data_IF_110714530237
#
_entry.id   IF_110714530237
#
_cell.length_a   1.000
_cell.length_b   1.000
_cell.length_c   1.000
_cell.angle_alpha   90.00
_cell.angle_beta   90.00
_cell.angle_gamma   90.00
#
_symmetry.space_group_name_H-M   'P 1'
#
loop_
_entity.id
_entity.type
_entity.pdbx_description
1 polymer ?
#
# COMPACT_ATOMS: atom_id res chain seq x y z
N UNK A 1 38.11 12.63 -24.23
CA UNK A 1 37.27 13.34 -25.29
C UNK A 1 36.51 12.43 -26.27
N UNK A 2 35.12 12.72 -26.82
CA UNK A 2 34.71 13.26 -26.95
C UNK A 2 33.38 13.45 -26.73
N UNK A 3 32.30 13.93 -26.31
CA UNK A 3 30.81 14.22 -26.11
C UNK A 3 29.86 13.18 -26.52
N UNK A 4 29.17 13.31 -25.40
CA UNK A 4 27.48 12.86 -25.81
C UNK A 4 26.69 13.81 -24.84
N UNK A 5 26.80 14.92 -25.63
CA UNK A 5 25.83 16.10 -25.65
C UNK A 5 24.23 15.80 -26.77
N UNK A 6 23.02 16.31 -26.62
CA UNK A 6 22.06 16.37 -27.28
C UNK A 6 21.41 14.79 -27.13
N UNK A 7 20.79 14.14 -26.06
CA UNK A 7 19.28 14.02 -26.25
C UNK A 7 18.42 14.33 -25.29
N UNK A 8 18.38 15.64 -24.53
CA UNK A 8 17.40 15.93 -23.44
C UNK A 8 16.89 17.12 -23.72
N UNK A 9 16.23 17.88 -25.07
CA UNK A 9 15.62 18.94 -25.51
C UNK A 9 14.56 18.75 -26.18
N UNK A 10 13.99 18.14 -25.87
CA UNK A 10 12.36 18.13 -25.87
C UNK A 10 11.29 17.91 -25.63
N UNK A 11 10.37 18.06 -24.69
CA UNK A 11 9.06 18.44 -23.69
C UNK A 11 9.53 18.64 -22.64
N UNK A 12 9.99 19.76 -22.61
CA UNK A 12 9.46 20.57 -21.27
C UNK A 12 9.65 21.95 -22.13
N UNK A 13 8.81 22.54 -22.21
CA UNK A 13 8.37 24.33 -22.04
C UNK A 13 7.74 25.00 -21.24
N UNK A 14 8.90 25.63 -20.21
CA UNK A 14 8.62 26.93 -19.85
C UNK A 14 8.97 27.88 -20.28
N UNK A 15 7.52 28.47 -20.22
CA UNK A 15 7.35 29.89 -20.24
C UNK A 15 7.57 31.09 -19.21
N UNK A 16 8.66 31.60 -19.42
CA UNK A 16 9.10 32.71 -18.93
C UNK A 16 9.11 34.35 -19.67
N UNK A 17 8.04 34.61 -19.79
CA UNK A 17 7.61 35.78 -20.57
C UNK A 17 6.66 36.50 -19.38
N UNK A 18 6.28 38.10 -19.11
CA UNK A 18 5.62 38.63 -18.03
C UNK A 18 4.82 39.48 -18.48
N UNK A 19 3.26 39.13 -17.53
CA UNK A 19 2.50 39.57 -17.23
C UNK A 19 1.93 40.35 -18.80
N UNK A 20 0.98 39.53 -19.30
CA UNK A 20 -0.15 40.21 -19.51
C UNK A 20 -1.81 39.49 -19.39
N UNK A 21 -3.04 39.88 -19.60
CA UNK A 21 -4.32 39.31 -19.16
C UNK A 21 -4.87 38.57 -20.24
N UNK A 22 -4.38 37.25 -20.62
CA UNK A 22 -4.84 36.27 -21.39
C UNK A 22 -5.14 34.63 -21.31
N UNK A 23 -6.70 34.78 -21.76
CA UNK A 23 -6.95 32.89 -21.19
C UNK A 23 -5.68 31.80 -21.44
N UNK A 24 -5.93 30.74 -20.48
CA UNK A 24 -5.18 29.80 -20.63
C UNK A 24 -5.50 28.88 -22.17
N UNK A 25 -4.80 28.11 -22.48
CA UNK A 25 -5.04 27.08 -23.61
C UNK A 25 -6.39 26.74 -24.32
N UNK A 26 -7.27 27.35 -24.87
CA UNK A 26 -8.51 27.64 -25.19
C UNK A 26 -9.49 26.00 -25.27
N UNK A 27 -10.00 25.71 -24.57
CA UNK A 27 -11.24 24.67 -24.56
C UNK A 27 -12.11 25.43 -25.86
N UNK A 28 -11.90 24.61 -27.32
CA UNK A 28 -12.37 25.30 -28.18
C UNK A 28 -13.75 24.68 -28.35
N UNK A 29 -14.86 24.95 -28.57
CA UNK A 29 -16.20 24.49 -28.36
C UNK A 29 -16.03 23.02 -29.59
N UNK A 30 -16.15 22.01 -28.93
CA UNK A 30 -16.58 20.46 -28.96
C UNK A 30 -16.94 19.97 -27.60
N UNK A 31 -17.52 19.16 -27.44
CA UNK A 31 -17.64 18.35 -26.60
C UNK A 31 -16.96 17.06 -26.66
N UNK A 32 -15.92 16.55 -27.29
CA UNK A 32 -15.24 15.47 -27.77
C UNK A 32 -14.04 16.27 -28.54
N UNK A 33 -12.82 15.34 -28.05
CA UNK A 33 -11.79 15.56 -28.42
C UNK A 33 -11.07 13.85 -29.02
N UNK A 34 -10.29 14.39 -30.55
CA UNK A 34 -9.77 12.84 -30.62
C UNK A 34 -8.23 13.26 -30.91
N UNK A 35 -7.44 12.06 -30.75
CA UNK A 35 -6.08 12.25 -30.75
C UNK A 35 -5.55 11.26 -31.63
N UNK A 36 -4.74 10.89 -33.23
CA UNK A 36 -4.31 9.86 -33.44
C UNK A 36 -2.92 9.57 -33.80
N UNK A 37 -2.04 8.66 -33.65
CA UNK A 37 -0.69 8.39 -33.57
C UNK A 37 -0.36 6.91 -33.43
N UNK A 38 0.68 6.42 -34.09
CA UNK A 38 0.61 5.17 -34.22
C UNK A 38 -0.02 3.77 -35.10
N UNK A 39 -1.15 4.77 -35.57
CA UNK A 39 -2.24 3.55 -36.07
C UNK A 39 -3.10 3.89 -34.73
N UNK A 40 -3.55 4.29 -33.43
CA UNK A 40 -4.10 4.28 -32.45
C UNK A 40 -5.03 5.49 -32.55
N UNK A 41 -6.23 5.56 -32.68
CA UNK A 41 -7.27 6.67 -32.27
C UNK A 41 -7.88 6.65 -30.56
N UNK A 42 -7.06 7.71 -30.41
CA UNK A 42 -7.28 7.75 -28.82
C UNK A 42 -8.97 8.92 -28.62
N UNK A 43 -9.86 8.75 -27.90
CA UNK A 43 -10.59 9.89 -27.58
C UNK A 43 -11.47 10.42 -26.46
N UNK A 44 -11.73 11.39 -25.97
CA UNK A 44 -12.22 12.00 -24.74
C UNK A 44 -13.28 12.51 -25.06
N UNK A 45 -14.33 12.03 -24.66
CA UNK A 45 -15.90 12.82 -24.61
C UNK A 45 -16.10 13.78 -23.41
N UNK A 46 -16.51 14.51 -23.43
CA UNK A 46 -16.80 15.62 -22.32
C UNK A 46 -18.49 15.83 -22.04
N UNK A 47 -19.21 14.99 -22.76
CA UNK A 47 -20.56 15.55 -22.68
C UNK A 47 -21.43 15.24 -21.29
N UNK A 48 -20.78 14.75 -20.30
CA UNK A 48 -21.43 13.93 -19.04
C UNK A 48 -19.96 13.70 -18.25
N UNK A 49 -20.06 12.36 -17.61
CA UNK A 49 -19.04 11.87 -17.13
C UNK A 49 -17.70 11.49 -17.80
N UNK A 50 -16.36 12.13 -17.97
CA UNK A 50 -15.61 11.95 -18.78
C UNK A 50 -15.67 10.37 -19.38
N UNK A 51 -15.13 10.39 -20.77
CA UNK A 51 -15.35 8.93 -21.39
C UNK A 51 -14.55 9.07 -22.24
N UNK A 52 -13.55 8.08 -21.87
CA UNK A 52 -12.09 7.66 -22.81
C UNK A 52 -11.79 6.38 -23.67
N UNK A 53 -11.43 6.77 -24.91
CA UNK A 53 -11.74 5.27 -26.04
C UNK A 53 -10.67 5.47 -26.50
N UNK A 54 -10.08 4.14 -26.93
CA UNK A 54 -9.13 4.15 -27.07
C UNK A 54 -9.30 2.56 -28.65
N UNK A 55 -9.16 2.85 -29.59
CA UNK A 55 -8.95 1.49 -30.33
C UNK A 55 -7.98 1.64 -31.51
N UNK A 56 -7.77 0.80 -32.73
CA UNK A 56 -7.25 0.80 -33.70
C UNK A 56 -7.80 1.82 -34.97
N UNK A 57 -7.15 2.97 -35.68
CA UNK A 57 -7.42 3.64 -36.39
C UNK A 57 -8.24 2.94 -37.72
N UNK A 58 -9.51 3.01 -37.63
CA UNK A 58 -10.31 2.69 -39.21
C UNK A 58 -10.87 1.66 -37.96
N UNK A 59 -11.23 1.22 -37.16
CA UNK A 59 -12.28 0.03 -36.86
C UNK A 59 -12.90 0.51 -35.72
N UNK A 60 -14.54 0.38 -35.30
CA UNK A 60 -15.81 0.68 -35.12
C UNK A 60 -16.04 0.19 -33.68
N UNK A 61 -15.14 -1.09 -33.33
CA UNK A 61 -14.94 -1.25 -31.89
C UNK A 61 -13.89 -0.81 -31.66
N UNK A 62 -14.04 -0.38 -30.13
CA UNK A 62 -12.69 -0.11 -29.34
C UNK A 62 -12.25 -1.12 -28.73
N UNK A 63 -11.09 -1.30 -28.00
CA UNK A 63 -10.04 -1.93 -27.35
C UNK A 63 -10.44 -1.57 -25.90
N UNK A 64 -10.79 -0.24 -25.66
CA UNK A 64 -11.28 0.33 -24.58
C UNK A 64 -11.78 1.23 -24.32
N UNK A 65 -13.08 1.49 -23.57
CA UNK A 65 -13.96 2.42 -23.34
C UNK A 65 -14.17 2.73 -21.74
N UNK A 66 -14.10 3.87 -21.04
CA UNK A 66 -14.85 3.91 -20.32
C UNK A 66 -16.54 3.73 -19.89
N UNK A 67 -17.24 3.17 -18.58
CA UNK A 67 -18.60 3.29 -18.43
C UNK A 67 -19.40 4.13 -18.42
N UNK A 68 -20.38 4.46 -19.43
CA UNK A 68 -21.03 5.83 -20.03
C UNK A 68 -22.25 6.35 -18.28
N UNK A 69 -21.58 7.60 -18.36
CA UNK A 69 -22.33 8.55 -16.79
C UNK A 69 -21.53 7.66 -15.49
N UNK A 70 -21.23 6.68 -15.40
CA UNK A 70 -20.62 6.35 -14.21
C UNK A 70 -18.61 6.14 -14.22
N UNK A 71 -17.84 6.06 -15.95
CA UNK A 71 -16.49 6.36 -15.40
C UNK A 71 -15.98 7.01 -14.53
N UNK A 72 -15.56 7.97 -13.88
CA UNK A 72 -14.52 8.22 -12.62
C UNK A 72 -15.54 8.58 -11.56
N UNK A 73 -15.67 8.26 -10.47
CA UNK A 73 -16.58 8.63 -8.91
C UNK A 73 -15.47 8.90 -8.09
N UNK A 74 -15.47 9.90 -7.35
CA UNK A 74 -14.83 10.34 -6.05
C UNK A 74 -15.44 10.20 -4.99
N UNK A 75 -14.61 9.04 -4.16
CA UNK A 75 -15.45 8.56 -2.71
C UNK A 75 -14.64 8.74 -1.77
N UNK A 76 -14.67 9.73 -0.31
CA UNK A 76 -13.93 10.14 0.61
C UNK A 76 -12.76 11.17 -0.48
N UNK A 77 -11.67 10.89 0.45
CA UNK A 77 -10.18 10.94 -0.32
C UNK A 77 -10.06 10.00 -1.82
N UNK A 78 -10.60 9.06 -1.96
CA UNK A 78 -10.48 8.06 -3.08
C UNK A 78 -10.97 8.02 -4.23
N UNK A 79 -11.14 7.44 -5.14
CA UNK A 79 -11.32 7.06 -6.86
C UNK A 79 -11.48 6.03 -6.70
N UNK A 80 -12.99 5.75 -7.72
CA UNK A 80 -13.34 4.77 -8.62
C UNK A 80 -13.52 4.90 -9.72
N UNK A 81 -12.73 3.83 -10.83
CA UNK A 81 -13.14 3.72 -12.30
C UNK A 81 -13.71 3.16 -12.80
N UNK A 82 -14.56 3.30 -13.22
CA UNK A 82 -15.77 2.29 -14.41
C UNK A 82 -15.56 2.13 -15.51
N UNK A 83 -15.44 0.71 -15.84
CA UNK A 83 -15.22 0.52 -17.70
C UNK A 83 -15.98 -0.28 -18.50
N UNK A 84 -15.86 0.04 -19.19
CA UNK A 84 -16.80 -1.42 -20.22
C UNK A 84 -16.07 -2.57 -19.78
N UNK A 85 -16.65 -4.05 -19.42
CA UNK A 85 -16.28 -5.20 -19.66
C UNK A 85 -16.63 -6.03 -20.55
N UNK A 86 -15.28 -6.85 -21.57
CA UNK A 86 -15.47 -7.63 -22.36
C UNK A 86 -15.13 -9.08 -21.79
N UNK A 87 -16.69 -9.56 -22.14
CA UNK A 87 -16.57 -11.37 -21.46
C UNK A 87 -15.86 -12.02 -21.87
N UNK A 88 -15.51 -11.89 -23.55
CA UNK A 88 -15.05 -12.50 -24.44
C UNK A 88 -13.20 -12.43 -24.29
N UNK A 89 -13.16 -12.49 -23.72
CA UNK A 89 -11.66 -12.00 -23.94
C UNK A 89 -11.00 -12.55 -22.46
N UNK A 90 -9.90 -13.13 -22.76
CA UNK A 90 -8.73 -13.77 -21.44
C UNK A 90 -7.84 -12.57 -21.14
N UNK A 91 -8.07 -12.83 -19.28
CA UNK A 91 -7.62 -11.09 -18.31
C UNK A 91 -6.34 -12.24 -17.61
N UNK A 92 -5.47 -11.54 -18.09
CA UNK A 92 -3.98 -11.88 -17.44
C UNK A 92 -3.22 -10.73 -16.63
N UNK A 93 -2.52 -11.04 -15.43
CA UNK A 93 -1.68 -10.10 -14.79
C UNK A 93 -1.91 -10.01 -13.09
N UNK A 94 -1.33 -9.03 -12.41
CA UNK A 94 -1.74 -8.74 -11.37
C UNK A 94 -0.26 -8.81 -10.25
N UNK A 95 0.79 -9.18 -11.39
CA UNK A 95 1.67 -9.80 -10.48
C UNK A 95 1.64 -11.10 -9.77
N UNK A 96 1.71 -11.17 -8.70
CA UNK A 96 1.88 -12.58 -8.28
C UNK A 96 -0.16 -12.83 -7.17
N UNK A 97 -0.39 -13.77 -7.67
CA UNK A 97 -2.14 -14.10 -7.38
C UNK A 97 -2.45 -15.18 -7.75
N UNK A 98 -2.88 -15.72 -6.33
CA UNK A 98 -3.75 -17.38 -5.92
C UNK A 98 -4.83 -17.24 -7.16
N UNK A 99 -4.73 -17.74 -8.54
CA UNK A 99 -6.05 -17.81 -9.30
C UNK A 99 -5.33 -18.58 -10.74
N UNK A 100 -6.13 -19.45 -11.20
CA UNK A 100 -6.30 -19.56 -12.76
C UNK A 100 -5.51 -18.38 -13.55
N UNK A 101 -4.87 -18.96 -14.61
CA UNK A 101 -4.29 -17.54 -15.54
C UNK A 101 -5.57 -16.93 -16.03
N UNK A 102 -6.49 -17.14 -16.52
CA UNK A 102 -7.93 -16.58 -16.62
C UNK A 102 -8.48 -15.67 -15.15
N UNK A 103 -7.97 -14.41 -15.08
CA UNK A 103 -8.80 -13.67 -14.13
C UNK A 103 -9.91 -13.08 -14.49
N UNK A 104 -11.08 -13.63 -15.51
CA UNK A 104 -11.92 -13.21 -15.71
C UNK A 104 -13.38 -13.57 -14.62
N UNK A 105 -14.15 -12.59 -14.72
CA UNK A 105 -15.59 -13.14 -13.27
C UNK A 105 -14.50 -12.56 -12.18
N UNK A 106 -13.80 -12.07 -11.65
CA UNK A 106 -12.93 -12.22 -10.22
C UNK A 106 -11.99 -10.79 -9.90
N UNK A 107 -12.39 -10.51 -8.38
CA UNK A 107 -11.56 -9.34 -7.99
C UNK A 107 -10.89 -9.49 -7.21
N UNK A 108 -9.64 -8.83 -6.78
CA UNK A 108 -8.52 -8.67 -6.02
C UNK A 108 -8.27 -7.31 -5.65
N UNK A 109 -7.54 -7.87 -4.43
CA UNK A 109 -6.94 -6.59 -3.54
C UNK A 109 -5.63 -6.48 -3.94
N UNK A 110 -5.00 -5.02 -4.33
CA UNK A 110 -3.90 -4.15 -5.02
C UNK A 110 -3.05 -4.52 -3.52
N UNK A 111 -2.60 -5.10 -2.85
CA UNK A 111 -2.04 -5.05 -1.53
C UNK A 111 -0.80 -6.33 -1.04
N UNK A 112 -0.06 -5.76 0.08
CA UNK A 112 0.86 -7.44 0.01
C UNK A 112 0.77 -7.75 2.02
N UNK A 113 0.82 -8.89 1.61
CA UNK A 113 0.65 -9.84 2.96
C UNK A 113 1.28 -10.98 3.39
N UNK A 114 1.37 -11.35 4.42
CA UNK A 114 2.57 -13.02 4.45
C UNK A 114 1.54 -13.85 4.72
N UNK A 115 1.35 -14.46 3.40
CA UNK A 115 0.26 -15.68 2.88
C UNK A 115 0.72 -16.58 2.80
N UNK A 116 1.69 -16.96 3.87
CA UNK A 116 2.41 -18.51 4.66
C UNK A 116 1.07 -19.33 4.08
N UNK A 117 1.81 -20.30 3.41
CA UNK A 117 0.40 -21.46 3.05
C UNK A 117 -1.07 -21.29 2.35
N UNK A 118 -0.67 -20.44 1.85
CA UNK A 118 -1.83 -20.00 0.92
C UNK A 118 -2.41 -21.21 0.25
N UNK A 119 -3.76 -20.76 -0.06
CA UNK A 119 -5.07 -21.55 -1.13
C UNK A 119 -4.82 -20.86 -2.11
N UNK A 120 -4.20 -21.94 -3.51
CA UNK A 120 -3.90 -21.70 -4.60
C UNK A 120 -5.04 -20.89 -5.66
N UNK A 121 -6.45 -21.62 -5.18
CA UNK A 121 -7.63 -20.57 -5.77
C UNK A 121 -8.74 -19.49 -5.12
N UNK A 122 -7.52 -19.00 -4.15
CA UNK A 122 -8.37 -18.31 -2.77
C UNK A 122 -7.64 -17.07 -2.74
N UNK A 123 -6.65 -16.97 -2.27
CA UNK A 123 -5.97 -15.93 -1.41
C UNK A 123 -5.55 -14.96 -2.17
N UNK A 124 -5.70 -13.99 -2.07
CA UNK A 124 -5.62 -12.55 -2.24
C UNK A 124 -5.65 -11.58 -1.38
N UNK A 125 -4.63 -10.61 -0.94
CA UNK A 125 -3.64 -10.58 -1.58
C UNK A 125 -2.48 -11.93 -1.27
N UNK A 126 -1.11 -11.67 -1.94
CA UNK A 126 -0.29 -12.30 -1.45
C UNK A 126 1.10 -11.46 -1.31
N UNK A 127 2.14 -11.81 -1.27
CA UNK A 127 3.46 -11.18 -0.87
C UNK A 127 4.24 -9.83 -1.85
N UNK A 128 3.36 -9.87 -3.29
CA UNK A 128 3.58 -8.80 -4.44
C UNK A 128 2.68 -8.50 -5.26
N UNK A 129 2.18 -7.18 -4.89
CA UNK A 129 1.05 -6.67 -5.28
C UNK A 129 2.04 -6.01 -6.83
N UNK A 130 1.87 -6.00 -8.15
CA UNK A 130 1.61 -5.31 -9.30
C UNK A 130 0.40 -4.48 -10.05
N UNK A 131 0.00 -3.68 -9.98
CA UNK A 131 -0.99 -2.60 -10.94
C UNK A 131 -0.70 -3.01 -12.02
N UNK A 132 -0.80 -4.11 -12.97
CA UNK A 132 -0.62 -4.11 -14.50
C UNK A 132 -1.27 -5.62 -14.84
N UNK A 133 -2.38 -5.58 -15.81
CA UNK A 133 -3.37 -6.39 -16.14
C UNK A 133 -3.56 -6.12 -17.77
N UNK A 134 -3.49 -7.16 -18.83
CA UNK A 134 -3.73 -7.40 -20.01
C UNK A 134 -4.84 -8.12 -20.34
N UNK A 135 -5.57 -8.21 -21.20
CA UNK A 135 -6.63 -8.65 -21.88
C UNK A 135 -6.25 -9.15 -23.13
N UNK A 136 -6.09 -10.40 -23.20
CA UNK A 136 -5.74 -11.17 -24.70
C UNK A 136 -7.34 -11.68 -24.88
N UNK A 137 -8.22 -10.83 -25.58
CA UNK A 137 -9.16 -10.95 -27.00
C UNK A 137 -8.13 -11.72 -27.91
N UNK A 138 -8.62 -12.51 -28.99
CA UNK A 138 -8.20 -12.26 -30.21
C UNK A 138 -7.25 -11.63 -30.65
N UNK A 139 -6.80 -10.10 -30.45
CA UNK A 139 -6.43 -8.69 -30.20
C UNK A 139 -6.64 -7.41 -29.39
N UNK A 140 -6.20 -8.14 -27.85
CA UNK A 140 -5.95 -6.72 -26.65
C UNK A 140 -7.38 -5.99 -25.81
N UNK A 141 -7.30 -5.38 -24.95
CA UNK A 141 -6.74 -4.86 -23.46
C UNK A 141 -7.91 -4.97 -22.20
N UNK A 142 -7.30 -5.43 -21.04
CA UNK A 142 -7.78 -5.57 -20.00
C UNK A 142 -8.49 -4.54 -18.91
N UNK A 143 -8.77 -4.97 -18.00
CA UNK A 143 -8.61 -4.57 -16.37
C UNK A 143 -10.15 -5.71 -15.49
N UNK A 144 -9.85 -5.79 -14.13
CA UNK A 144 -10.85 -6.11 -13.34
C UNK A 144 -12.06 -6.77 -13.77
N UNK A 145 -12.45 -7.92 -13.76
CA UNK A 145 -13.17 -8.14 -14.59
C UNK A 145 -14.77 -9.15 -14.83
N UNK A 146 -15.39 -8.14 -14.42
CA UNK A 146 -17.28 -8.27 -14.70
C UNK A 146 -17.59 -9.24 -13.11
N UNK A 147 -16.42 -8.95 -12.22
CA UNK A 147 -17.08 -9.90 -10.77
C UNK A 147 -18.13 -8.79 -10.37
N UNK A 148 -18.19 -7.63 -10.99
CA UNK A 148 -19.47 -6.75 -10.25
C UNK A 148 -20.53 -6.33 -11.46
N UNK A 149 -21.57 -6.45 -11.25
CA UNK A 149 -22.84 -6.38 -11.80
C UNK A 149 -24.43 -5.57 -11.57
N UNK A 150 -24.50 -4.53 -12.38
CA UNK A 150 -25.63 -3.73 -12.08
C UNK A 150 -26.73 -3.63 -12.52
N UNK A 151 -27.97 -3.24 -12.29
CA UNK A 151 -29.15 -3.26 -13.71
C UNK A 151 -29.43 -2.90 -14.38
N UNK A 152 -28.86 -1.30 -14.44
CA UNK A 152 -29.02 -0.29 -15.14
C UNK A 152 -27.42 -0.12 -16.09
N UNK A 153 -26.21 -1.39 -15.60
CA UNK A 153 -25.24 -1.02 -16.98
C UNK A 153 -24.75 -2.14 -16.80
N UNK A 154 -25.07 -3.38 -16.75
CA UNK A 154 -24.99 -4.80 -16.62
C UNK A 154 -23.63 -4.99 -16.16
N UNK A 155 -22.78 -6.07 -16.77
CA UNK A 155 -21.01 -6.03 -16.50
C UNK A 155 -20.19 -4.96 -16.56
N UNK A 156 -19.70 -4.63 -15.49
CA UNK A 156 -18.10 -3.72 -15.61
C UNK A 156 -17.21 -4.08 -14.96
N UNK A 157 -16.09 -3.30 -15.72
CA UNK A 157 -14.66 -3.56 -15.38
C UNK A 157 -14.72 -2.01 -13.97
N UNK A 158 -13.95 -2.52 -13.13
CA UNK A 158 -13.69 -1.51 -11.93
C UNK A 158 -12.05 -1.77 -11.16
N UNK A 159 -11.75 -0.36 -11.36
CA UNK A 159 -10.50 0.08 -10.10
C UNK A 159 -10.92 0.65 -9.03
N UNK A 160 -10.51 0.79 -7.77
CA UNK A 160 -10.54 1.63 -6.83
C UNK A 160 -9.41 1.59 -5.99
N UNK A 161 -8.99 2.84 -5.21
CA UNK A 161 -8.19 3.56 -4.39
C UNK A 161 -8.82 3.92 -3.46
N UNK A 162 -8.19 3.54 -2.32
CA UNK A 162 -9.25 4.46 -0.91
C UNK A 162 -8.40 5.36 -0.63
N UNK A 163 -7.05 6.07 -1.47
CA UNK A 163 -6.55 7.79 -1.37
C UNK A 163 -5.78 8.07 -2.59
N UNK A 164 -6.23 9.33 -2.41
CA UNK A 164 -5.67 10.01 -3.65
C UNK A 164 -5.89 9.96 -5.07
N UNK A 165 -4.97 10.36 -6.04
CA UNK A 165 -5.71 10.64 -7.38
C UNK A 165 -5.87 9.08 -8.41
N UNK A 166 -5.88 9.29 -9.49
CA UNK A 166 -5.74 8.24 -10.60
C UNK A 166 -5.09 8.77 -11.46
N UNK A 167 -3.51 7.97 -11.74
CA UNK A 167 -2.98 8.28 -12.73
C UNK A 167 -2.85 6.59 -13.67
N UNK A 168 -3.22 6.51 -15.37
CA UNK A 168 -3.45 5.52 -15.41
C UNK A 168 -2.66 5.48 -16.84
N UNK A 169 -1.98 4.41 -17.35
CA UNK A 169 -1.13 4.15 -18.58
C UNK A 169 -1.94 2.99 -19.07
N UNK A 170 -2.54 3.63 -20.52
CA UNK A 170 -3.70 2.58 -21.07
C UNK A 170 -2.70 2.25 -22.76
N UNK A 171 -1.73 1.34 -22.43
CA UNK A 171 -1.08 0.00 -22.66
C UNK A 171 -1.48 -0.41 -24.02
N UNK A 172 -1.07 -0.08 -25.14
CA UNK A 172 -1.81 -0.65 -26.50
C UNK A 172 -0.88 -1.25 -27.35
N UNK A 173 -0.65 -2.33 -27.52
CA UNK A 173 -0.21 -3.51 -28.58
C UNK A 173 -0.12 -4.62 -29.49
N UNK A 174 0.26 -5.09 -30.60
CA UNK A 174 -0.41 -5.75 -31.55
C UNK A 174 -0.73 -7.43 -30.77
N UNK A 175 0.84 -7.26 -29.69
CA UNK A 175 1.12 -8.68 -29.14
C UNK A 175 1.18 -8.50 -27.80
N UNK A 176 1.43 -9.44 -27.00
CA UNK A 176 1.76 -9.94 -25.41
C UNK A 176 2.81 -9.10 -25.25
N UNK A 177 3.62 -9.67 -25.95
CA UNK A 177 5.24 -9.25 -26.14
C UNK A 177 5.65 -7.95 -26.44
N UNK A 178 4.48 -7.23 -27.14
CA UNK A 178 5.00 -5.23 -27.41
C UNK A 178 4.55 -4.89 -26.40
N UNK A 179 2.93 -5.64 -25.69
CA UNK A 179 2.42 -4.81 -24.14
C UNK A 179 3.51 -5.18 -22.63
N UNK A 180 4.17 -6.29 -22.98
CA UNK A 180 4.98 -6.26 -22.10
C UNK A 180 6.37 -5.43 -21.94
N UNK A 181 6.84 -5.88 -23.52
CA UNK A 181 7.69 -4.56 -23.84
C UNK A 181 7.94 -2.84 -23.56
N UNK A 182 6.58 -2.19 -24.20
CA UNK A 182 6.51 -0.85 -23.50
C UNK A 182 6.15 -0.85 -22.27
N UNK A 183 5.49 -2.04 -21.27
CA UNK A 183 5.54 -1.72 -19.73
C UNK A 183 7.08 -1.62 -19.43
N UNK A 184 7.84 -2.31 -19.61
CA UNK A 184 9.41 -2.62 -19.10
C UNK A 184 10.30 -0.69 -20.12
N UNK A 185 9.54 -0.33 -21.22
CA UNK A 185 10.15 1.17 -21.68
C UNK A 185 9.11 2.04 -20.50
N UNK A 186 8.49 1.98 -20.14
CA UNK A 186 8.01 2.88 -19.21
C UNK A 186 8.24 2.45 -17.62
N UNK A 187 8.51 1.73 -16.96
CA UNK A 187 8.68 1.20 -15.77
C UNK A 187 10.33 0.55 -15.25
N UNK A 188 11.13 0.22 -16.76
CA UNK A 188 12.42 -0.04 -16.28
C UNK A 188 12.45 -1.53 -16.99
N UNK A 189 13.65 -2.24 -17.78
CA UNK A 189 13.77 -3.25 -17.73
C UNK A 189 14.65 -4.32 -16.99
N UNK A 190 14.25 -5.40 -16.70
CA UNK A 190 14.99 -6.27 -15.51
C UNK A 190 16.58 -6.53 -15.71
N UNK A 191 17.02 -6.02 -14.74
CA UNK A 191 18.41 -6.57 -14.71
C UNK A 191 18.71 -7.63 -15.27
N UNK A 192 20.23 -7.88 -16.39
CA UNK A 192 20.81 -8.99 -16.41
C UNK A 192 21.07 -9.76 -14.80
N UNK A 193 20.33 -11.08 -14.11
CA UNK A 193 21.32 -11.19 -13.57
C UNK A 193 22.34 -12.05 -13.81
N UNK A 194 23.41 -12.19 -13.16
CA UNK A 194 24.65 -12.88 -12.89
C UNK A 194 24.57 -14.46 -13.63
N UNK A 195 25.09 -14.76 -14.52
CA UNK A 195 25.19 -16.23 -15.24
C UNK A 195 24.80 -17.46 -14.24
N UNK A 196 25.81 -16.92 -12.62
CA UNK A 196 25.29 -18.44 -11.77
C UNK A 196 24.06 -18.26 -11.22
N UNK A 197 23.32 -17.36 -11.47
CA UNK A 197 22.18 -17.14 -10.24
C UNK A 197 21.33 -18.19 -11.53
N UNK A 198 21.15 -18.61 -12.65
CA UNK A 198 20.70 -19.73 -12.71
C UNK A 198 21.14 -21.50 -13.17
N UNK A 199 22.13 -20.92 -12.55
CA UNK A 199 22.30 -22.34 -11.34
C UNK A 199 21.14 -23.08 -10.47
N UNK A 200 21.93 -23.96 -10.17
CA UNK A 200 20.77 -24.64 -8.70
C UNK A 200 21.10 -23.73 -7.39
N UNK A 201 19.97 -23.33 -6.91
CA UNK A 201 19.33 -22.84 -6.09
C UNK A 201 18.96 -23.59 -4.50
N UNK A 202 19.98 -23.97 -3.31
CA UNK A 202 19.28 -24.50 -2.21
C UNK A 202 19.80 -23.30 -1.00
N UNK A 203 18.51 -23.62 -0.59
CA UNK A 203 18.34 -22.68 0.87
C UNK A 203 17.42 -23.20 2.08
N UNK A 204 17.71 -22.94 3.14
CA UNK A 204 16.56 -23.50 4.28
C UNK A 204 16.70 -22.95 5.64
N UNK A 205 15.83 -23.00 6.17
CA UNK A 205 15.72 -21.84 7.32
C UNK A 205 16.81 -22.34 8.63
N UNK A 206 17.02 -23.61 8.92
CA UNK A 206 18.13 -24.17 9.70
C UNK A 206 19.63 -24.11 9.57
N UNK A 207 19.48 -23.58 8.25
CA UNK A 207 21.28 -24.28 8.01
C UNK A 207 22.81 -23.41 8.33
N UNK A 208 22.26 -22.66 9.21
CA UNK A 208 22.99 -21.54 10.04
C UNK A 208 22.31 -21.87 11.52
N UNK A 209 21.46 -22.37 12.06
CA UNK A 209 20.93 -22.40 13.47
C UNK A 209 21.90 -23.72 13.96
N UNK A 210 22.96 -24.53 13.58
CA UNK A 210 23.34 -25.61 14.24
C UNK A 210 24.50 -24.82 15.08
N UNK A 211 24.67 -25.57 16.37
CA UNK A 211 25.33 -25.02 17.43
C UNK A 211 26.56 -25.63 17.22
N UNK A 212 26.42 -27.36 17.72
CA UNK A 212 26.99 -28.63 17.84
C UNK A 212 27.08 -29.60 16.82
N UNK A 213 27.55 -30.13 16.05
CA UNK A 213 29.19 -29.06 15.15
C UNK A 213 28.34 -28.03 15.25
N UNK A 214 29.48 -26.54 15.09
CA UNK A 214 29.50 -25.51 14.75
C UNK A 214 29.08 -25.33 13.29
N UNK A 215 27.79 -24.20 12.75
CA UNK A 215 27.30 -24.41 11.35
C UNK A 215 28.39 -24.81 10.17
N UNK A 216 29.12 -23.54 10.55
CA UNK A 216 30.31 -23.73 9.22
C UNK A 216 30.85 -25.47 8.85
N UNK A 217 30.76 -26.71 10.09
CA UNK A 217 31.49 -27.66 9.85
C UNK A 217 30.52 -28.57 8.70
N UNK A 218 29.41 -28.39 9.96
CA UNK A 218 27.99 -29.23 9.06
C UNK A 218 27.90 -28.62 7.64
N UNK A 219 28.35 -27.05 7.06
CA UNK A 219 28.38 -26.80 5.61
C UNK A 219 29.20 -27.23 4.72
N UNK A 220 30.30 -27.32 5.69
CA UNK A 220 31.77 -27.92 4.85
C UNK A 220 31.14 -29.47 4.04
N UNK A 221 30.83 -30.15 5.36
CA UNK A 221 30.53 -31.84 5.28
C UNK A 221 29.51 -31.38 4.39
N UNK A 222 28.60 -30.40 3.69
CA UNK A 222 27.45 -30.51 3.27
C UNK A 222 28.09 -29.99 1.71
N UNK A 223 29.17 -28.87 1.69
CA UNK A 223 29.53 -28.53 0.26
C UNK A 223 30.15 -30.28 -0.36
N UNK A 224 30.65 -30.65 0.22
CA UNK A 224 31.84 -31.45 -0.35
C UNK A 224 31.01 -32.96 -0.66
N UNK A 225 29.79 -33.28 -0.20
CA UNK A 225 28.51 -33.82 -0.62
C UNK A 225 28.48 -33.25 -1.90
N UNK A 226 27.99 -32.13 -1.82
CA UNK A 226 27.18 -31.76 -2.68
C UNK A 226 28.17 -31.75 -4.05
N UNK A 227 29.85 -31.32 -3.88
CA UNK A 227 30.80 -31.69 -5.08
C UNK A 227 30.63 -33.15 -5.35
N UNK A 228 30.33 -33.85 -4.62
CA UNK A 228 30.49 -35.45 -4.57
C UNK A 228 29.69 -36.06 -6.08
N UNK A 229 28.72 -35.38 -5.79
CA UNK A 229 26.91 -35.23 -6.51
C UNK A 229 27.06 -33.90 -8.04
N UNK A 230 28.02 -33.26 -7.79
CA UNK A 230 27.76 -31.91 -8.56
C UNK A 230 27.12 -31.20 -8.55
N UNK A 231 26.58 -30.73 -7.51
CA UNK A 231 25.72 -29.30 -7.46
C UNK A 231 26.18 -28.31 -6.62
N UNK A 232 25.95 -26.51 -6.64
CA UNK A 232 26.02 -25.87 -6.22
C UNK A 232 25.61 -24.99 -4.49
N UNK A 233 25.73 -24.51 -3.99
CA UNK A 233 24.84 -24.28 -2.96
C UNK A 233 24.91 -23.17 -1.91
N UNK A 234 24.26 -22.35 -1.09
CA UNK A 234 24.39 -21.40 -0.30
C UNK A 234 23.37 -21.38 0.83
N UNK A 235 24.06 -20.99 2.63
CA UNK A 235 23.45 -20.72 3.67
C UNK A 235 23.61 -19.53 4.64
N UNK A 236 22.56 -19.23 4.99
CA UNK A 236 22.53 -18.17 6.93
C UNK A 236 21.07 -18.23 7.11
N UNK A 237 21.49 -18.09 8.45
CA UNK A 237 20.41 -17.54 9.69
C UNK A 237 21.28 -15.89 9.88
N UNK A 238 20.44 -15.28 10.91
CA UNK A 238 20.86 -13.53 10.62
C UNK A 238 20.43 -13.12 11.77
N UNK A 239 21.29 -12.56 12.81
CA UNK A 239 21.48 -11.00 12.35
C UNK A 239 21.74 -10.02 11.10
N UNK A 240 21.41 -9.03 11.02
CA UNK A 240 21.26 -8.61 9.37
C UNK A 240 23.27 -8.13 9.97
N UNK A 241 23.78 -7.91 8.26
CA UNK A 241 25.09 -7.37 8.73
C UNK A 241 25.94 -7.80 9.27
N UNK A 242 25.88 -8.68 10.26
CA UNK A 242 26.61 -9.76 11.68
C UNK A 242 26.79 -10.39 11.36
N UNK A 243 28.04 -10.99 12.05
CA UNK A 243 28.22 -12.87 11.86
C UNK A 243 28.26 -12.69 13.52
N UNK A 244 27.10 -14.22 13.36
CA UNK A 244 27.52 -15.17 14.84
C UNK A 244 28.99 -16.13 14.77
N UNK A 245 29.97 -15.51 15.83
CA UNK A 245 31.28 -15.87 15.60
C UNK A 245 31.31 -16.93 16.59
N UNK A 246 30.38 -17.62 17.32
CA UNK A 246 30.35 -18.97 17.96
C UNK A 246 30.08 -20.43 16.48
N UNK A 247 29.04 -19.79 15.64
CA UNK A 247 28.68 -20.69 14.41
C UNK A 247 29.78 -20.45 13.14
N UNK A 248 30.66 -19.25 12.99
CA UNK A 248 31.25 -18.64 12.19
C UNK A 248 32.41 -17.84 12.70
N UNK A 249 33.71 -18.56 13.70
CA UNK A 249 34.84 -18.05 14.17
C UNK A 249 35.72 -17.36 13.10
N UNK A 250 35.54 -17.98 12.03
CA UNK A 250 36.40 -17.06 10.85
C UNK A 250 35.64 -17.44 9.51
N UNK A 251 34.32 -16.05 8.88
CA UNK A 251 33.98 -15.95 7.95
C UNK A 251 34.62 -15.60 6.84
N UNK A 252 35.91 -15.13 7.09
CA UNK A 252 36.78 -15.04 5.40
C UNK A 252 37.30 -15.92 5.49
N UNK A 253 37.96 -17.09 5.86
CA UNK A 253 37.94 -18.64 5.20
C UNK A 253 36.89 -19.64 4.81
N UNK A 254 35.68 -19.20 5.78
CA UNK A 254 34.98 -20.23 5.08
C UNK A 254 34.39 -19.13 4.13
N UNK A 255 34.13 -18.22 4.13
CA UNK A 255 33.84 -17.40 1.86
C UNK A 255 35.00 -18.32 1.41
N UNK A 256 36.92 -17.88 1.44
CA UNK A 256 37.31 -18.36 0.59
C UNK A 256 37.18 -19.87 0.24
N UNK A 257 36.90 -20.94 1.10
CA UNK A 257 36.97 -21.73 1.02
C UNK A 257 35.68 -22.47 0.20
N UNK A 258 34.56 -21.78 0.49
CA UNK A 258 33.19 -21.89 -0.44
C UNK A 258 33.50 -21.19 -2.01
N UNK A 259 34.22 -20.39 -2.35
CA UNK A 259 34.37 -19.56 -3.04
C UNK A 259 35.38 -20.66 -4.18
N UNK A 260 36.86 -21.48 -2.99
CA UNK A 260 37.63 -22.51 -3.83
C UNK A 260 36.88 -23.72 -4.65
N UNK A 261 35.77 -23.70 -4.04
CA UNK A 261 35.14 -25.11 -4.54
C UNK A 261 33.69 -24.28 -5.54
N UNK A 262 33.37 -23.10 -6.00
CA UNK A 262 33.26 -23.00 -7.46
C UNK A 262 32.21 -22.12 -6.47
N UNK A 263 31.71 -21.89 -5.20
CA UNK A 263 30.43 -21.75 -4.89
C UNK A 263 30.08 -20.53 -3.94
N UNK A 264 28.92 -20.20 -4.59
CA UNK A 264 28.57 -18.29 -3.94
C UNK A 264 27.85 -18.53 -2.56
N UNK A 265 27.72 -17.42 -1.47
CA UNK A 265 27.07 -17.16 -0.59
C UNK A 265 26.20 -16.22 -0.94
N UNK A 266 24.88 -16.37 -0.14
CA UNK A 266 23.98 -15.52 -0.07
C UNK A 266 23.05 -15.07 0.96
N UNK A 267 22.92 -13.92 1.36
CA UNK A 267 22.64 -13.51 2.64
C UNK A 267 21.09 -12.91 2.28
N UNK A 268 19.87 -13.32 2.56
CA UNK A 268 19.02 -12.90 2.79
C UNK A 268 19.04 -12.11 3.97
N UNK A 269 18.26 -10.49 3.94
CA UNK A 269 17.97 -9.54 5.03
C UNK A 269 17.05 -9.45 4.78
N UNK A 270 16.22 -9.02 6.16
CA UNK A 270 15.19 -8.41 6.62
C UNK A 270 15.48 -6.79 6.73
N UNK A 271 14.39 -5.98 6.52
CA UNK A 271 14.09 -4.91 6.95
C UNK A 271 13.50 -4.49 8.31
N UNK A 272 14.37 -5.20 8.92
CA UNK A 272 13.82 -5.25 10.91
C UNK A 272 15.26 -5.69 11.55
N UNK A 273 15.42 -4.79 12.58
CA UNK A 273 16.80 -4.67 13.89
C UNK A 273 15.85 -5.17 14.67
N UNK A 274 16.82 -6.19 15.47
CA UNK A 274 16.06 -6.88 16.80
C UNK A 274 17.23 -5.57 17.47
N UNK A 275 15.97 -5.36 19.10
CA UNK A 275 16.97 -4.68 20.21
C UNK A 275 17.78 -5.05 21.02
N UNK A 276 18.19 -6.50 20.64
CA UNK A 276 19.56 -7.42 20.77
C UNK A 276 20.59 -7.78 19.59
N UNK A 277 20.01 -6.40 19.03
CA UNK A 277 21.60 -6.41 17.94
C UNK A 277 22.43 -5.80 18.56
N UNK A 278 23.70 -6.09 18.34
CA UNK A 278 24.72 -5.39 18.77
C UNK A 278 24.60 -3.15 18.25
N UNK A 279 24.31 -3.08 17.13
CA UNK A 279 24.73 -2.32 16.68
C UNK A 279 23.26 -1.50 16.71
N UNK A 280 22.23 -1.02 17.74
CA UNK A 280 20.66 -1.04 18.00
C UNK A 280 20.88 0.34 17.84
N UNK A 281 21.40 0.87 19.34
CA UNK A 281 21.95 1.84 19.64
C UNK A 281 22.11 2.78 18.60
N UNK A 282 23.36 2.38 17.42
CA UNK A 282 23.61 3.37 16.57
C UNK A 282 23.01 3.56 15.89
N UNK A 283 22.26 2.32 15.35
CA UNK A 283 20.99 2.69 14.30
C UNK A 283 20.01 3.65 14.51
N UNK A 284 19.40 3.97 15.98
CA UNK A 284 18.23 4.23 16.63
C UNK A 284 18.92 5.79 16.81
N UNK A 285 20.48 5.92 17.24
CA UNK A 285 20.92 7.34 17.48
C UNK A 285 21.13 7.48 15.71
N UNK A 286 21.27 7.15 14.63
CA UNK A 286 21.70 7.65 13.31
C UNK A 286 20.20 8.16 12.43
N UNK A 287 19.00 7.58 13.28
CA UNK A 287 18.00 7.31 12.47
C UNK A 287 17.55 6.32 11.27
N UNK A 288 18.02 5.49 11.62
CA UNK A 288 18.22 4.35 10.46
C UNK A 288 16.94 3.32 10.67
N UNK A 289 16.17 4.10 11.67
CA UNK A 289 14.82 2.77 11.89
C UNK A 289 13.80 3.76 11.82
N UNK A 290 13.08 3.09 11.57
CA UNK A 290 11.25 3.67 11.35
C UNK A 290 11.37 4.04 12.64
N UNK A 291 10.88 5.24 13.58
CA UNK A 291 10.36 6.01 14.83
C UNK A 291 8.72 6.45 14.53
N UNK A 292 7.85 6.07 15.42
CA UNK A 292 6.87 7.14 16.27
C UNK A 292 7.59 7.72 17.25
N UNK A 293 6.70 9.26 17.34
CA UNK A 293 7.11 9.66 18.68
C UNK A 293 5.92 9.84 19.75
N UNK A 294 6.16 9.13 20.75
CA UNK A 294 4.72 9.59 21.57
C UNK A 294 4.67 10.78 22.75
N UNK A 295 3.92 11.70 22.61
CA UNK A 295 4.12 13.07 23.85
C UNK A 295 4.45 12.80 24.75
N UNK A 296 4.96 11.07 25.28
CA UNK A 296 5.04 11.42 27.15
C UNK A 296 6.87 11.07 26.79
N UNK A 297 7.28 11.09 25.01
CA UNK A 297 9.01 10.71 25.28
C UNK A 297 9.42 11.67 25.66
N UNK A 298 10.82 11.01 26.91
CA UNK A 298 11.43 11.85 27.63
C UNK A 298 12.71 12.05 26.54
N UNK A 299 12.99 11.11 25.97
CA UNK A 299 14.17 11.41 24.99
C UNK A 299 13.77 10.53 23.64
N UNK A 300 12.78 11.10 22.77
CA UNK A 300 12.44 10.85 21.45
C UNK A 300 13.55 10.83 20.46
N UNK A 301 13.72 9.60 20.10
CA UNK A 301 14.66 9.76 19.08
C UNK A 301 14.61 10.26 17.62
N UNK A 302 13.41 11.14 17.35
CA UNK A 302 12.75 11.66 16.04
C UNK A 302 12.49 12.93 16.62
N UNK A 303 13.53 14.11 17.21
CA UNK A 303 12.86 15.30 17.32
C UNK A 303 12.05 15.94 16.39
N UNK A 304 12.01 16.11 15.33
CA UNK A 304 11.51 16.31 14.38
C UNK A 304 9.57 15.98 13.51
N UNK A 305 9.84 14.52 14.46
CA UNK A 305 8.21 13.94 14.06
C UNK A 305 7.24 15.06 15.04
N UNK A 306 6.19 14.78 14.60
CA UNK A 306 4.99 15.17 15.33
C UNK A 306 4.67 14.09 16.35
N UNK A 307 4.05 14.23 17.42
CA UNK A 307 3.39 13.01 18.27
C UNK A 307 1.92 13.12 18.11
N UNK A 308 2.31 11.53 18.33
CA UNK A 308 1.02 10.46 18.64
C UNK A 308 0.20 10.39 20.00
N UNK A 309 0.16 11.70 19.92
CA UNK A 309 -0.67 12.25 21.47
C UNK A 309 -2.05 12.38 20.88
N UNK A 310 -2.95 11.82 20.03
CA UNK A 310 -4.31 11.86 19.34
C UNK A 310 -5.09 10.41 18.88
N UNK A 311 -5.97 10.51 19.02
CA UNK A 311 -7.40 9.44 18.62
C UNK A 311 -8.15 10.06 17.74
N UNK A 312 -8.43 10.06 16.64
CA UNK A 312 -9.46 10.21 15.77
C UNK A 312 -10.43 9.24 15.70
N UNK A 313 -12.03 9.51 16.32
CA UNK A 313 -13.20 8.28 16.02
C UNK A 313 -14.05 8.53 15.38
N UNK A 314 -13.97 8.31 13.81
CA UNK A 314 -14.95 8.17 12.72
C UNK A 314 -16.23 7.85 13.41
N UNK A 315 -17.54 8.32 13.41
CA UNK A 315 -18.74 7.59 13.84
C UNK A 315 -19.46 7.79 12.78
N UNK A 316 -20.65 6.58 12.25
CA UNK A 316 -21.73 6.51 11.20
C UNK A 316 -22.76 7.14 11.83
N UNK A 317 -23.47 8.17 12.40
CA UNK A 317 -24.97 8.69 12.88
C UNK A 317 -25.72 7.94 11.50
N UNK A 318 -27.31 7.64 11.75
CA UNK A 318 -27.89 8.09 11.19
C UNK A 318 -28.26 9.19 10.54
N UNK A 319 -28.69 9.37 9.51
CA UNK A 319 -29.06 10.71 8.64
C UNK A 319 -29.72 11.81 9.17
N UNK A 320 -30.99 11.14 10.25
CA UNK A 320 -31.69 11.83 10.86
C UNK A 320 -31.63 11.37 12.47
N UNK A 321 -32.90 10.91 12.83
CA UNK A 321 -33.01 10.27 14.03
C UNK A 321 -32.38 8.67 14.30
N UNK A 322 -31.78 8.33 15.33
CA UNK A 322 -31.33 6.80 15.96
C UNK A 322 -32.89 5.88 15.89
N UNK A 323 -34.04 6.84 16.24
CA UNK A 323 -35.12 6.59 16.88
C UNK A 323 -34.77 6.04 18.18
N UNK A 324 -34.25 6.84 19.00
CA UNK A 324 -33.69 6.17 20.36
C UNK A 324 -32.78 4.82 20.38
N UNK A 325 -32.64 4.36 19.75
CA UNK A 325 -30.91 3.48 19.65
C UNK A 325 -30.24 4.20 20.02
N UNK A 326 -28.83 3.40 20.60
CA UNK A 326 -27.74 3.95 20.70
C UNK A 326 -26.74 2.86 20.81
N UNK A 327 -26.09 3.43 19.38
CA UNK A 327 -24.85 2.16 18.53
C UNK A 327 -23.73 2.91 19.98
N UNK A 328 -23.06 1.40 20.78
CA UNK A 328 -22.07 1.23 20.89
C UNK A 328 -20.85 0.13 20.30
N UNK A 329 -19.84 0.71 20.42
CA UNK A 329 -18.29 -0.03 19.73
C UNK A 329 -17.32 0.13 21.17
N UNK A 330 -16.19 -0.90 20.99
CA UNK A 330 -15.46 -0.44 21.66
C UNK A 330 -14.06 -1.04 20.95
N UNK A 331 -12.80 -0.02 21.50
CA UNK A 331 -11.29 0.27 21.22
C UNK A 331 -10.35 -0.66 22.38
N UNK A 332 -9.82 -1.01 21.93
CA UNK A 332 -8.39 -1.50 22.99
C UNK A 332 -6.89 -1.40 22.55
N UNK A 333 -6.40 -0.26 23.39
CA UNK A 333 -5.04 0.14 23.45
C UNK A 333 -4.14 -0.60 24.61
N UNK A 334 -2.53 -1.03 24.01
CA UNK A 334 -1.93 -1.64 24.91
C UNK A 334 -0.29 -0.92 24.58
N UNK A 335 1.19 -1.24 25.27
CA UNK A 335 2.20 -0.86 25.06
C UNK A 335 3.06 -1.68 23.05
N UNK A 336 2.16 -2.56 22.72
CA UNK A 336 2.46 -2.93 21.54
C UNK A 336 3.80 -3.76 21.45
N UNK A 337 4.11 -4.33 22.82
CA UNK A 337 5.95 -4.31 22.86
C UNK A 337 5.84 -5.65 23.64
N UNK A 338 4.80 -5.82 24.90
CA UNK A 338 4.56 -6.79 25.70
C UNK A 338 4.68 -8.20 25.38
N UNK A 339 4.95 -9.11 26.18
CA UNK A 339 4.74 -10.27 25.85
C UNK A 339 3.60 -10.98 26.29
N UNK A 340 2.89 -10.16 27.49
CA UNK A 340 1.81 -10.15 28.44
C UNK A 340 1.40 -8.53 28.46
N UNK A 341 1.04 -7.82 27.85
CA UNK A 341 0.26 -6.43 28.09
C UNK A 341 -0.65 -6.64 28.94
N UNK A 342 -0.48 -5.20 29.75
CA UNK A 342 -1.90 -4.87 30.25
C UNK A 342 -2.55 -4.13 29.38
N UNK A 343 -3.50 -4.43 29.40
CA UNK A 343 -4.96 -3.89 27.89
C UNK A 343 -6.10 -2.79 28.77
N UNK A 344 -5.88 -1.94 27.97
CA UNK A 344 -6.93 -0.92 28.25
C UNK A 344 -8.24 -1.04 27.61
N UNK A 345 -9.87 -1.33 27.76
CA UNK A 345 -10.69 -0.75 26.93
C UNK A 345 -11.69 -0.05 26.75
N UNK A 346 -11.78 0.83 25.91
CA UNK A 346 -12.32 2.06 26.23
C UNK A 346 -13.87 1.70 25.33
N UNK A 347 -15.02 2.29 25.37
CA UNK A 347 -16.15 2.19 24.52
C UNK A 347 -16.50 3.59 24.61
N UNK A 348 -17.08 3.72 22.92
CA UNK A 348 -18.00 4.63 22.33
C UNK A 348 -19.35 4.20 21.95
N UNK A 349 -19.93 5.19 22.19
CA UNK A 349 -21.44 5.04 22.22
C UNK A 349 -22.16 6.40 21.66
N UNK A 350 -23.10 5.78 21.01
CA UNK A 350 -23.77 7.38 20.08
C UNK A 350 -25.11 7.20 19.95
N UNK A 351 -25.92 8.21 19.20
CA UNK A 351 -27.16 8.09 18.91
C UNK A 351 -27.51 9.79 18.23
N UNK A 352 -28.77 10.17 17.71
CA UNK A 352 -28.87 10.99 17.29
C UNK A 352 -30.14 11.38 16.74
N UNK A 353 -30.05 12.75 16.56
CA UNK A 353 -31.73 14.03 15.77
C UNK A 353 -31.41 13.99 14.51
N UNK A 354 -32.25 14.78 13.98
CA UNK A 354 -32.45 15.24 12.37
C UNK A 354 -31.20 16.53 12.72
N UNK A 355 -31.08 17.14 13.96
CA UNK A 355 -30.26 18.51 14.21
C UNK A 355 -28.79 17.72 15.19
N UNK A 356 -28.78 16.82 15.93
CA UNK A 356 -27.30 16.87 16.68
C UNK A 356 -27.36 15.20 16.70
N UNK A 357 -25.72 14.95 17.14
CA UNK A 357 -25.42 13.67 16.96
C UNK A 357 -24.88 13.74 18.92
N UNK A 358 -25.36 12.93 19.77
CA UNK A 358 -25.24 12.82 21.31
C UNK A 358 -24.08 11.70 21.01
N UNK A 359 -23.05 11.78 22.10
CA UNK A 359 -21.64 11.00 21.88
C UNK A 359 -21.30 10.58 23.58
N UNK A 360 -20.98 9.96 23.79
CA UNK A 360 -20.56 9.49 25.14
C UNK A 360 -19.24 8.62 24.96
N UNK A 361 -18.40 8.81 25.13
CA UNK A 361 -16.73 7.78 25.61
C UNK A 361 -16.26 7.14 26.98
N UNK A 362 -16.62 5.89 27.28
CA UNK A 362 -16.48 5.36 28.63
C UNK A 362 -14.79 5.27 28.24
N UNK A 363 -14.32 6.17 29.23
CA UNK A 363 -12.69 5.71 29.87
C UNK A 363 -13.24 5.00 31.31
N UNK A 364 -12.25 4.06 31.06
CA UNK A 364 -12.07 3.05 32.59
C UNK A 364 -11.72 3.76 33.77
N UNK A 365 -12.19 3.05 34.64
CA UNK A 365 -11.90 4.01 35.93
C UNK A 365 -10.85 3.65 36.59
N UNK A 366 -9.78 2.12 35.79
CA UNK A 366 -9.04 1.56 36.17
C UNK A 366 -7.95 1.21 35.05
N UNK A 367 -7.30 2.23 34.77
CA UNK A 367 -6.53 1.66 33.74
C UNK A 367 -5.38 0.72 34.22
N UNK A 368 -5.40 -0.07 33.13
CA UNK A 368 -3.82 -0.94 33.43
C UNK A 368 -2.89 -0.90 32.71
N UNK A 369 -3.05 -0.15 31.39
CA UNK A 369 -2.54 0.82 30.72
C UNK A 369 -2.89 1.92 30.01
N UNK A 370 -1.87 3.10 30.45
CA UNK A 370 -2.78 4.85 30.41
C UNK A 370 -1.67 4.84 29.01
N UNK A 371 -2.42 5.03 27.91
CA UNK A 371 -1.37 5.39 26.23
C UNK A 371 -1.39 6.74 26.69
N UNK A 372 -0.11 7.10 25.80
CA UNK A 372 0.14 8.52 25.24
C UNK A 372 -0.65 9.64 25.05
N UNK A 373 -1.55 9.08 24.53
CA UNK A 373 -2.61 10.21 23.86
C UNK A 373 -3.26 11.29 24.78
N UNK A 374 -3.67 12.78 24.29
CA UNK A 374 -4.03 13.62 25.22
C UNK A 374 -5.47 14.22 24.49
N UNK A 375 -5.50 13.43 23.51
CA UNK A 375 -7.34 14.28 22.31
C UNK A 375 -7.25 13.05 22.36
N UNK A 376 -8.86 12.86 22.24
CA UNK A 376 -9.51 12.59 21.39
C UNK A 376 -10.51 13.48 20.58
N UNK A 377 -10.56 13.32 19.21
CA UNK A 377 -11.96 13.78 18.34
C UNK A 377 -12.54 13.41 18.04
N UNK A 378 -13.78 13.19 17.72
CA UNK A 378 -15.02 12.55 17.21
C UNK A 378 -15.12 13.43 16.03
N UNK A 379 -14.85 12.22 14.71
CA UNK A 379 -15.06 12.52 12.89
C UNK A 379 -16.78 12.09 12.80
N UNK A 380 -17.52 13.60 11.92
CA UNK A 380 -18.29 12.94 11.54
C UNK A 380 -17.73 12.62 10.00
N UNK A 381 -18.89 12.13 9.42
CA UNK A 381 -19.00 12.22 7.46
C UNK A 381 -19.08 13.36 6.77
N UNK A 382 -18.17 12.85 5.68
CA UNK A 382 -18.25 14.73 4.68
C UNK A 382 -20.03 15.23 4.23
N UNK A 383 -20.34 15.93 4.53
CA UNK A 383 -21.72 16.41 5.22
C UNK A 383 -22.80 16.40 5.78
N UNK A 384 -22.19 16.02 6.58
CA UNK A 384 -22.70 16.06 7.87
C UNK A 384 -22.72 17.12 8.93
N UNK A 385 -24.16 18.13 9.01
CA UNK A 385 -23.42 19.18 8.96
C UNK A 385 -24.19 19.64 10.71
N UNK A 386 -24.57 18.67 11.35
CA UNK A 386 -25.07 18.73 12.68
C UNK A 386 -24.03 18.54 13.82
N UNK A 387 -24.15 19.02 14.86
CA UNK A 387 -23.66 19.51 15.94
C UNK A 387 -23.82 18.26 17.11
N UNK A 388 -22.61 18.21 17.69
CA UNK A 388 -22.27 17.13 18.51
C UNK A 388 -21.98 17.86 20.28
N UNK A 389 -22.52 16.74 20.51
CA UNK A 389 -23.31 17.24 21.99
C UNK A 389 -22.64 15.70 22.83
N UNK A 390 -22.54 16.29 24.26
CA UNK A 390 -21.92 14.90 25.12
C UNK A 390 -23.59 14.44 25.63
N UNK A 391 -22.99 12.91 26.05
CA UNK A 391 -24.22 12.29 26.55
C UNK A 391 -24.62 13.01 28.05
N UNK A 392 -24.36 14.20 28.77
CA UNK A 392 -24.44 15.26 29.52
C UNK A 392 -25.01 15.94 29.04
N UNK A 393 -25.54 16.21 27.70
CA UNK A 393 -26.38 17.55 26.85
C UNK A 393 -25.10 18.25 26.45
N UNK A 394 -23.85 19.06 27.23
CA UNK A 394 -23.06 19.73 27.00
C UNK A 394 -22.62 19.95 25.36
N UNK A 395 -22.32 21.04 24.52
CA UNK A 395 -21.61 21.16 23.51
C UNK A 395 -20.53 20.50 23.34
N UNK A 396 -19.74 20.25 22.09
CA UNK A 396 -18.42 19.81 21.71
C UNK A 396 -17.48 20.47 21.21
N UNK A 397 -16.62 21.15 21.78
CA UNK A 397 -15.71 22.11 20.86
C UNK A 397 -15.37 21.44 19.45
N UNK A 398 -15.79 22.29 18.51
CA UNK A 398 -15.30 21.88 17.04
C UNK A 398 -14.15 22.90 16.84
N UNK A 399 -13.11 21.77 16.24
CA UNK A 399 -11.77 22.09 16.20
C UNK A 399 -11.89 22.10 14.33
N UNK A 400 -11.15 22.83 13.97
CA UNK A 400 -10.33 22.69 12.49
C UNK A 400 -11.17 21.41 11.24
N UNK A 401 -11.69 21.59 10.24
CA UNK A 401 -12.22 20.30 9.83
C UNK A 401 -10.73 19.61 9.19
N UNK A 402 -10.93 18.36 8.47
CA UNK A 402 -10.06 17.89 8.30
C UNK A 402 -9.98 18.16 6.38
N UNK A 403 -8.96 17.84 5.99
CA UNK A 403 -8.52 17.72 4.48
C UNK A 403 -9.63 17.97 3.35
N UNK A 404 -10.25 16.44 4.25
CA UNK A 404 -11.42 16.03 3.50
C UNK A 404 -12.30 16.82 3.59
N UNK A 405 -12.85 17.77 4.62
CA UNK A 405 -14.18 18.18 4.81
C UNK A 405 -14.83 17.89 5.69
N UNK A 406 -14.35 16.80 6.38
CA UNK A 406 -15.21 15.89 7.92
C UNK A 406 -14.95 16.67 8.90
N UNK A 407 -16.31 17.78 9.85
CA UNK A 407 -16.29 18.08 10.66
C UNK A 407 -15.59 17.19 11.89
N UNK A 408 -14.33 17.63 12.95
CA UNK A 408 -13.90 17.22 13.96
C UNK A 408 -14.43 18.05 15.17
N UNK A 409 -14.46 17.56 16.49
CA UNK A 409 -15.17 17.67 17.66
C UNK A 409 -13.97 17.00 18.77
N UNK A 410 -13.39 18.38 19.41
CA UNK A 410 -13.10 17.50 20.83
C UNK A 410 -13.69 16.85 22.03
N UNK A 411 -13.17 15.75 22.97
CA UNK A 411 -14.20 15.73 23.64
C UNK A 411 -13.27 16.17 25.46
N UNK A 412 -14.11 17.18 25.74
CA UNK A 412 -13.54 18.01 27.20
C UNK A 412 -13.48 16.91 28.15
N UNK A 413 -14.56 15.80 27.96
CA UNK A 413 -14.39 15.11 29.38
C UNK A 413 -13.19 13.49 29.71
N UNK A 414 -12.34 13.37 28.23
CA UNK A 414 -11.40 12.76 27.89
C UNK A 414 -9.89 13.28 27.38
N UNK A 415 -10.37 14.52 27.44
CA UNK A 415 -8.71 15.31 27.28
C UNK A 415 -8.11 15.16 29.07
N UNK A 416 -6.89 14.51 28.83
CA UNK A 416 -6.36 14.11 30.68
C UNK A 416 -5.36 15.12 30.43
N UNK A 417 -5.73 15.54 31.98
CA UNK A 417 -5.39 16.53 32.43
C UNK A 417 -3.63 16.54 32.58
N UNK A 418 -2.94 17.31 32.26
CA UNK A 418 -1.41 17.40 32.89
C UNK A 418 -0.81 16.32 34.24
N UNK A 419 0.00 15.41 33.87
CA UNK A 419 0.20 15.28 35.05
C UNK A 419 -0.39 13.84 35.31
N UNK A 420 -1.15 13.32 34.50
CA UNK A 420 -1.47 11.49 34.61
C UNK A 420 -0.28 10.51 34.18
N UNK A 421 0.42 9.95 34.61
CA UNK A 421 1.81 8.84 34.54
C UNK A 421 0.99 7.97 33.58
N UNK A 422 1.69 8.14 32.14
CA UNK A 422 1.66 7.05 31.03
C UNK A 422 2.29 6.03 31.57
N UNK A 423 2.02 4.91 31.84
CA UNK A 423 2.37 3.65 31.96
C UNK A 423 2.64 2.50 30.82
N UNK A 424 4.01 2.57 29.95
CA UNK A 424 4.36 1.73 28.75
C UNK A 424 5.62 1.68 28.53
N UNK A 425 6.29 0.72 27.97
CA UNK A 425 7.19 1.07 27.12
C UNK A 425 7.45 1.96 25.92
N UNK A 426 8.23 3.24 25.71
CA UNK A 426 8.22 3.98 24.59
C UNK A 426 9.56 3.82 24.12
#
# INVERSE_FOLDING_TARGET
MPQLEQVADSFVLEDHSKSSSSSGPGLAHGDKKTFETGGITASVDWTGTPIVTLGWTGLEEPLHSDLPYRSYVVDGPGIAHYTRHDRDALHVGLGEVAAPMDLTARSFKIDATDCFGYEPYKTSPMYKHMPFLVKATPQGSSWSVGAEVDGLWGFYKVYRQDYGGLDEYLIVGKTMKDIVRSYAELVGFPLLAPKWAFGYLSGGYKYTMQDDPPAHQYLLDFADKLKEHDIPFAPKVRNVFNWNKHRFPDPEDFLAKYHALGIRLLSNIKPFILASHPDFEMLKGAQGIVQTRMGADTNPACKTLEEDDYRGLEIFPPKGSSHGNTFRSAWYEDDGLSIKPDITRFEVAYSSTEEKVVVEVTVPSSDKFVPAWTEIAMILPVGDNRHLISASGAFLERIEDDASGRRRYVLPQVTRSEGVEVNGYH
#
